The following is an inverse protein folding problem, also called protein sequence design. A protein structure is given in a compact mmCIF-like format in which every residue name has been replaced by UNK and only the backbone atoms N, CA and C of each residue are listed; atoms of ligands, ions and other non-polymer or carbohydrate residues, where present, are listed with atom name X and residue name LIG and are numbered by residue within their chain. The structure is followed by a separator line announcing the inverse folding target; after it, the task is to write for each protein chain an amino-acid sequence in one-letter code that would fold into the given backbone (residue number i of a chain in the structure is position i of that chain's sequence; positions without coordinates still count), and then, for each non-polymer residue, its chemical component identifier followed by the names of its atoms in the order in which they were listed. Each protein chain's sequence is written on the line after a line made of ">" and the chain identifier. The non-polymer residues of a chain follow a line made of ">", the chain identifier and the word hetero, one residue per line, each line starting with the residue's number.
data_IF_280525382978
#
_entry.id   IF_280525382978
#
_cell.length_a   1.000
_cell.length_b   1.000
_cell.length_c   1.000
_cell.angle_alpha   90.00
_cell.angle_beta   90.00
_cell.angle_gamma   90.00
#
_symmetry.space_group_name_H-M   'P 1'
#
loop_
_entity.id
_entity.type
_entity.pdbx_description
1 polymer ?
#
# COMPACT_ATOMS: atom_id res chain seq x y z
N UNK A 1 21.00 -12.60 5.22
CA UNK A 1 19.48 -13.59 4.73
C UNK A 1 18.75 -12.86 3.58
N UNK A 2 18.83 -14.13 2.64
CA UNK A 2 18.51 -14.27 1.30
C UNK A 2 16.91 -14.05 0.89
N UNK A 3 16.83 -12.57 0.79
CA UNK A 3 15.46 -11.63 0.64
C UNK A 3 15.46 -12.76 -0.80
N UNK A 4 13.59 -12.57 -0.62
CA UNK A 4 13.06 -13.23 -1.90
C UNK A 4 13.05 -12.15 -2.75
N UNK A 5 12.98 -12.27 -3.72
CA UNK A 5 12.58 -10.95 -4.60
C UNK A 5 11.85 -10.58 -5.19
N UNK A 6 11.16 -8.91 -5.54
CA UNK A 6 9.94 -8.67 -5.45
C UNK A 6 9.14 -9.56 -6.05
N UNK A 7 8.17 -9.88 -6.15
CA UNK A 7 7.57 -10.40 -7.46
C UNK A 7 7.19 -9.74 -8.38
N UNK A 8 6.97 -8.25 -7.99
CA UNK A 8 6.36 -7.49 -8.95
C UNK A 8 8.10 -7.18 -10.05
N UNK A 9 8.65 -6.99 -9.46
CA UNK A 9 10.00 -6.44 -10.23
C UNK A 9 10.36 -7.47 -11.19
N UNK A 10 10.18 -8.64 -11.29
CA UNK A 10 10.75 -9.45 -12.15
C UNK A 10 9.48 -9.34 -13.59
N UNK A 11 8.83 -8.17 -13.75
CA UNK A 11 8.03 -8.19 -14.55
C UNK A 11 8.29 -6.85 -14.96
N UNK A 12 9.71 -5.91 -14.77
CA UNK A 12 9.72 -4.87 -15.05
C UNK A 12 11.42 -5.63 -15.81
N UNK A 13 11.67 -6.26 -15.77
CA UNK A 13 12.87 -7.01 -16.63
C UNK A 13 11.84 -7.59 -18.06
N UNK A 14 10.96 -7.47 -17.94
CA UNK A 14 10.25 -8.55 -19.04
C UNK A 14 9.78 -6.98 -20.17
N UNK A 15 9.79 -5.49 -19.44
CA UNK A 15 9.03 -4.02 -19.97
C UNK A 15 10.21 -4.03 -21.04
N UNK A 16 9.71 -3.68 -22.24
CA UNK A 16 10.60 -2.99 -23.46
C UNK A 16 10.83 -1.26 -22.97
N UNK A 17 12.42 -1.11 -23.34
CA UNK A 17 12.03 0.34 -22.99
C UNK A 17 11.47 1.17 -23.93
N UNK A 18 10.39 1.70 -24.00
CA UNK A 18 9.94 2.77 -24.76
C UNK A 18 8.39 2.41 -25.17
N UNK A 19 8.36 1.36 -25.06
CA UNK A 19 6.78 0.45 -24.93
C UNK A 19 6.07 0.41 -23.51
N UNK A 20 4.82 0.40 -23.47
CA UNK A 20 3.90 0.48 -22.72
C UNK A 20 3.78 -1.21 -22.18
N UNK A 21 3.50 -1.21 -20.74
CA UNK A 21 3.63 -2.58 -20.27
C UNK A 21 2.04 -3.17 -20.92
N UNK A 22 3.03 -4.06 -21.79
CA UNK A 22 1.79 -5.20 -22.33
C UNK A 22 0.47 -5.66 -21.33
N UNK A 23 -0.61 -5.54 -21.70
CA UNK A 23 -1.78 -5.95 -20.78
C UNK A 23 -1.74 -7.05 -20.52
N UNK A 24 -1.00 -8.44 -20.38
CA UNK A 24 -0.24 -9.54 -19.44
C UNK A 24 0.18 -8.67 -18.15
N UNK A 25 0.84 -8.00 -18.62
CA UNK A 25 2.24 -7.89 -17.38
C UNK A 25 0.95 -6.82 -16.34
N UNK A 26 0.12 -5.79 -17.25
CA UNK A 26 -0.89 -4.72 -16.33
C UNK A 26 -2.05 -5.78 -15.32
N UNK A 27 -2.00 -7.41 -16.39
CA UNK A 27 -3.06 -8.01 -15.74
C UNK A 27 -2.19 -8.83 -14.34
N UNK A 28 -1.10 -9.41 -14.46
CA UNK A 28 -0.24 -9.88 -13.47
C UNK A 28 0.22 -8.76 -12.36
N UNK A 29 0.59 -7.52 -12.61
CA UNK A 29 1.00 -6.76 -11.65
C UNK A 29 -0.16 -6.54 -10.90
N UNK A 30 -1.41 -6.38 -11.28
CA UNK A 30 -2.83 -6.36 -10.60
C UNK A 30 -3.47 -7.43 -9.50
N UNK A 31 -3.33 -8.79 -10.34
CA UNK A 31 -3.10 -9.79 -9.46
C UNK A 31 -2.33 -9.61 -8.24
N UNK A 32 -1.12 -9.58 -8.18
CA UNK A 32 -0.16 -9.51 -7.43
C UNK A 32 0.03 -8.43 -6.52
N UNK A 33 -0.88 -6.97 -6.91
CA UNK A 33 -1.05 -6.44 -6.05
C UNK A 33 -1.97 -6.30 -5.03
N UNK A 34 -3.30 -7.41 -5.10
CA UNK A 34 -3.73 -7.89 -4.08
C UNK A 34 -3.24 -8.61 -3.31
N UNK A 35 -3.85 -8.50 -1.83
CA UNK A 35 -3.36 -9.10 -0.57
C UNK A 35 -4.55 -10.40 -0.47
N UNK A 36 -4.22 -11.47 -0.30
CA UNK A 36 -4.37 -12.99 0.28
C UNK A 36 -5.05 -12.74 1.64
N UNK A 37 -5.31 -11.37 2.27
CA UNK A 37 -5.83 -11.51 3.52
C UNK A 37 -6.80 -10.52 3.42
N UNK A 38 -8.14 -11.42 4.68
CA UNK A 38 -9.24 -10.46 4.65
C UNK A 38 -8.45 -8.96 5.95
N UNK A 39 -7.33 -9.15 6.06
CA UNK A 39 -6.97 -8.23 7.71
C UNK A 39 -6.08 -7.36 7.04
N UNK A 40 -5.93 -6.93 6.48
CA UNK A 40 -4.36 -6.22 5.60
C UNK A 40 -4.86 -5.13 6.10
N UNK A 41 -6.09 -4.46 6.36
CA UNK A 41 -6.18 -3.22 7.03
C UNK A 41 -6.29 -3.31 8.88
N UNK A 42 -6.34 -4.23 9.55
CA UNK A 42 -6.40 -4.51 10.79
C UNK A 42 -5.22 -3.67 12.04
N UNK A 43 -4.40 -3.73 11.22
CA UNK A 43 -3.02 -2.40 11.57
C UNK A 43 -3.65 -1.44 11.90
N UNK A 44 -4.16 -0.75 10.55
CA UNK A 44 -4.85 0.06 10.37
C UNK A 44 -6.18 0.76 11.48
N UNK A 45 -6.97 -0.35 11.53
CA UNK A 45 -8.41 -0.57 12.79
C UNK A 45 -7.81 -0.41 14.07
N UNK A 46 -6.67 -1.05 14.53
CA UNK A 46 -6.30 -1.25 15.58
C UNK A 46 -5.61 -0.16 15.99
N UNK A 47 -4.76 0.84 15.38
CA UNK A 47 -4.40 2.09 15.39
C UNK A 47 -5.64 3.33 15.67
N UNK A 48 -6.39 2.75 14.78
CA UNK A 48 -8.10 3.97 14.67
C UNK A 48 -8.94 3.07 15.89
N UNK A 49 -8.92 1.90 17.00
CA UNK A 49 -9.48 1.90 17.51
C UNK A 49 -9.72 2.69 18.59
N UNK A 50 -8.93 3.70 19.50
CA UNK A 50 -9.27 5.05 20.27
C UNK A 50 -10.32 6.01 19.20
N UNK A 51 -9.76 6.02 17.94
CA UNK A 51 -10.73 7.07 17.57
C UNK A 51 -12.63 6.47 16.74
N UNK A 52 -12.28 5.18 16.90
CA UNK A 52 -13.71 4.49 16.61
C UNK A 52 -14.62 4.26 18.01
N UNK A 53 -13.62 3.62 18.77
CA UNK A 53 -14.38 3.53 20.24
C UNK A 53 -14.99 4.61 20.85
N UNK A 54 -13.99 5.70 21.24
CA UNK A 54 -13.87 7.04 22.26
C UNK A 54 -13.77 8.19 21.53
N UNK A 55 -13.82 8.35 20.63
CA UNK A 55 -13.40 10.12 19.56
C UNK A 55 -14.59 9.93 18.45
N UNK A 56 -15.08 8.70 18.23
CA UNK A 56 -15.78 8.40 17.53
C UNK A 56 -17.38 9.21 17.89
N UNK A 57 -17.87 9.12 19.08
CA UNK A 57 -18.71 9.86 19.61
C UNK A 57 -18.99 11.46 19.53
N UNK A 58 -17.32 11.90 18.94
CA UNK A 58 -17.24 13.23 18.75
C UNK A 58 -16.96 13.99 17.35
N UNK A 59 -16.37 12.42 16.56
CA UNK A 59 -15.76 13.10 15.31
C UNK A 59 -16.72 12.02 14.46
N UNK A 60 -17.59 12.71 12.95
CA UNK A 60 -18.37 11.88 12.42
C UNK A 60 -17.05 10.73 11.50
N UNK A 61 -18.50 10.40 11.00
CA UNK A 61 -17.66 9.04 10.11
C UNK A 61 -16.49 9.75 9.17
N UNK A 62 -17.32 10.98 8.03
CA UNK A 62 -16.79 11.29 7.16
C UNK A 62 -15.01 11.84 7.47
N UNK A 63 -15.13 12.83 8.68
CA UNK A 63 -13.79 13.45 9.31
C UNK A 63 -12.87 11.85 9.57
N UNK A 64 -13.34 10.78 10.25
CA UNK A 64 -13.13 8.97 10.27
C UNK A 64 -12.03 8.85 9.21
N UNK A 65 -12.84 9.15 7.96
CA UNK A 65 -12.77 8.21 6.54
C UNK A 65 -11.27 9.25 6.55
N UNK A 66 -11.47 10.44 6.03
CA UNK A 66 -10.78 11.58 6.14
C UNK A 66 -9.19 11.58 6.45
N UNK A 67 -9.45 11.07 8.39
CA UNK A 67 -7.67 10.87 8.50
C UNK A 67 -7.54 9.48 8.87
N UNK A 68 -8.18 8.48 8.40
CA UNK A 68 -7.38 7.28 7.62
C UNK A 68 -6.88 7.24 6.59
N UNK A 69 -7.47 8.07 5.11
CA UNK A 69 -6.70 8.01 4.13
C UNK A 69 -5.67 9.10 4.04
N UNK A 70 -5.67 10.64 5.01
CA UNK A 70 -4.44 10.78 5.38
C UNK A 70 -3.28 10.47 5.64
N UNK A 71 -3.63 9.24 6.88
CA UNK A 71 -2.89 8.49 7.64
C UNK A 71 -2.05 7.54 6.86
N UNK A 72 -3.01 6.85 5.83
CA UNK A 72 -2.70 5.96 5.01
C UNK A 72 -1.26 6.46 3.67
N UNK A 73 -1.56 7.88 3.02
CA UNK A 73 -1.01 8.63 2.22
C UNK A 73 0.64 8.81 2.93
N UNK A 74 0.30 9.37 3.97
CA UNK A 74 1.80 9.89 4.90
C UNK A 74 2.57 8.90 4.79
N UNK A 75 1.96 7.42 5.67
CA UNK A 75 2.69 6.32 5.40
C UNK A 75 3.50 5.69 4.37
N UNK A 76 2.55 5.76 3.52
CA UNK A 76 2.98 5.64 1.80
C UNK A 76 4.11 5.79 1.34
N UNK A 77 3.89 7.64 1.38
CA UNK A 77 5.42 8.40 1.10
C UNK A 77 6.16 8.02 2.24
N UNK A 78 6.23 8.07 3.16
CA UNK A 78 7.53 7.27 4.18
C UNK A 78 7.97 6.04 3.66
N UNK A 79 7.04 4.89 3.25
CA UNK A 79 7.67 3.90 2.99
C UNK A 79 8.53 4.33 1.38
N UNK A 80 7.84 4.67 -0.14
CA UNK A 80 8.42 5.26 -0.50
C UNK A 80 9.86 5.84 -0.13
N UNK A 81 10.01 7.06 0.62
CA UNK A 81 11.23 7.87 1.19
C UNK A 81 12.33 6.76 1.65
N UNK A 82 12.04 6.38 2.37
CA UNK A 82 13.43 5.10 2.76
C UNK A 82 13.56 3.96 2.70
N UNK A 83 12.64 3.77 0.93
CA UNK A 83 12.96 2.86 0.22
C UNK A 83 13.76 3.37 -1.05
N UNK A 84 13.49 4.65 -1.45
CA UNK A 84 15.01 5.50 -2.04
C UNK A 84 15.71 5.56 -1.29
N UNK A 85 16.36 6.09 -0.33
CA UNK A 85 17.74 6.26 0.65
C UNK A 85 18.34 4.49 0.29
N UNK A 86 17.04 3.10 0.74
CA UNK A 86 17.49 2.17 0.66
C UNK A 86 18.99 1.84 -0.62
N UNK A 87 18.24 2.68 -1.31
CA UNK A 87 18.35 2.25 -3.26
C UNK A 87 19.73 3.50 -3.67
N UNK A 88 20.24 4.27 -2.95
CA UNK A 88 21.80 5.08 -3.04
C UNK A 88 23.17 4.53 -2.56
#
# INVERSE_FOLDING_TARGET
>A
KKSAPNPLSVYDDYSFSGQPPTPFILLARRILTVTANSASCERLFSTFRSTLTKLRNRLGTGTLQALAELKMHIRDQQIQKGTKEHLK
#
